data_IF_726851759192
#
_entry.id   IF_726851759192
#
_cell.length_a   1.000
_cell.length_b   1.000
_cell.length_c   1.000
_cell.angle_alpha   90.00
_cell.angle_beta   90.00
_cell.angle_gamma   90.00
#
_symmetry.space_group_name_H-M   'P 1'
#
loop_
_entity.id
_entity.type
_entity.pdbx_description
1 polymer ?
#
# COMPACT_ATOMS: atom_id res chain seq x y z
N UNK A 1 -79.15 -64.91 -53.02
CA UNK A 1 -78.63 -65.40 -51.71
C UNK A 1 -77.92 -64.14 -51.17
N UNK A 2 -78.62 -64.31 -49.42
CA UNK A 2 -77.86 -64.67 -48.61
C UNK A 2 -76.92 -63.23 -48.29
N UNK A 3 -76.38 -62.99 -47.01
CA UNK A 3 -77.28 -63.25 -45.84
C UNK A 3 -76.75 -61.94 -45.16
N UNK A 4 -77.33 -61.22 -44.23
CA UNK A 4 -76.87 -61.20 -42.70
C UNK A 4 -75.99 -60.80 -41.87
N UNK A 5 -75.99 -60.70 -40.24
CA UNK A 5 -75.19 -60.34 -39.31
C UNK A 5 -73.82 -59.62 -39.63
N UNK A 6 -73.63 -58.41 -38.55
CA UNK A 6 -73.64 -58.40 -37.70
C UNK A 6 -72.10 -58.75 -36.93
N UNK A 7 -71.68 -58.63 -35.75
CA UNK A 7 -72.06 -57.44 -34.77
C UNK A 7 -70.85 -57.22 -33.86
N UNK A 8 -70.09 -55.99 -32.97
CA UNK A 8 -70.31 -55.93 -31.38
C UNK A 8 -68.55 -55.94 -31.30
N UNK A 9 -68.23 -54.67 -30.93
CA UNK A 9 -66.77 -54.41 -29.87
C UNK A 9 -65.64 -54.49 -30.37
N UNK A 10 -64.76 -54.14 -30.01
CA UNK A 10 -64.32 -53.37 -28.71
C UNK A 10 -63.08 -52.44 -28.73
N UNK A 11 -63.00 -51.19 -27.80
CA UNK A 11 -62.16 -50.42 -27.05
C UNK A 11 -60.89 -49.89 -27.82
N UNK A 12 -60.72 -48.62 -28.03
CA UNK A 12 -59.31 -48.40 -27.97
C UNK A 12 -58.77 -46.91 -27.94
N UNK A 13 -58.97 -46.28 -27.15
CA UNK A 13 -58.28 -44.77 -27.06
C UNK A 13 -58.00 -43.90 -28.35
N UNK A 14 -58.73 -42.77 -28.32
CA UNK A 14 -57.68 -41.49 -28.23
C UNK A 14 -56.62 -41.36 -28.62
N UNK A 15 -56.24 -40.42 -29.85
CA UNK A 15 -56.07 -38.79 -29.30
C UNK A 15 -55.97 -38.19 -31.15
N UNK A 16 -56.42 -36.70 -30.99
CA UNK A 16 -56.52 -36.07 -32.25
C UNK A 16 -55.17 -35.48 -32.62
N UNK A 17 -55.07 -35.41 -34.12
CA UNK A 17 -54.11 -34.49 -34.66
C UNK A 17 -54.61 -33.28 -34.96
N UNK A 18 -54.29 -32.29 -33.81
CA UNK A 18 -54.21 -31.04 -33.79
C UNK A 18 -52.88 -30.72 -34.22
N UNK A 19 -52.98 -30.01 -35.66
CA UNK A 19 -51.42 -29.37 -35.97
C UNK A 19 -51.52 -28.23 -35.35
N UNK A 20 -50.72 -27.69 -34.02
CA UNK A 20 -50.47 -26.36 -33.55
C UNK A 20 -49.21 -26.11 -33.77
N UNK A 21 -49.01 -25.37 -35.18
CA UNK A 21 -48.11 -24.51 -35.77
C UNK A 21 -47.79 -23.70 -34.30
N UNK A 22 -46.30 -24.19 -34.22
CA UNK A 22 -45.37 -23.43 -33.08
C UNK A 22 -44.65 -22.77 -33.97
N UNK A 23 -45.26 -21.29 -33.94
CA UNK A 23 -44.18 -20.33 -34.48
C UNK A 23 -43.38 -20.33 -33.52
N UNK A 24 -42.45 -20.74 -33.31
CA UNK A 24 -40.90 -19.96 -32.73
C UNK A 24 -40.50 -18.59 -32.51
N UNK A 25 -41.02 -18.09 -32.09
CA UNK A 25 -40.10 -16.77 -31.49
C UNK A 25 -38.74 -17.27 -30.97
N UNK A 26 -38.09 -17.15 -32.39
CA UNK A 26 -36.57 -16.71 -31.91
C UNK A 26 -36.46 -15.28 -31.19
N UNK A 27 -36.41 -15.72 -30.10
CA UNK A 27 -36.02 -14.43 -28.90
C UNK A 27 -34.66 -13.93 -29.55
N UNK A 28 -34.62 -12.69 -30.26
CA UNK A 28 -33.19 -12.05 -29.82
C UNK A 28 -32.63 -12.13 -28.50
N UNK A 29 -31.31 -12.85 -28.52
CA UNK A 29 -30.76 -12.96 -27.51
C UNK A 29 -30.44 -11.44 -27.52
N UNK A 30 -31.41 -10.65 -26.62
CA UNK A 30 -30.62 -9.21 -26.57
C UNK A 30 -29.27 -8.68 -26.26
N UNK A 31 -28.26 -8.51 -27.01
CA UNK A 31 -27.21 -8.07 -26.72
C UNK A 31 -27.04 -7.01 -25.32
N UNK A 32 -26.64 -7.56 -24.22
CA UNK A 32 -26.61 -6.92 -23.38
C UNK A 32 -25.29 -5.40 -22.98
N UNK A 33 -26.04 -4.37 -23.01
CA UNK A 33 -25.12 -3.32 -23.22
C UNK A 33 -24.00 -3.28 -22.71
N UNK A 34 -22.87 -3.06 -22.77
CA UNK A 34 -21.37 -2.70 -22.21
C UNK A 34 -21.15 -1.79 -22.21
N UNK A 35 -20.24 -1.44 -21.06
CA UNK A 35 -19.42 -0.83 -20.79
C UNK A 35 -18.14 -1.23 -21.06
N UNK A 36 -17.35 -0.70 -21.94
CA UNK A 36 -15.97 -0.88 -22.26
C UNK A 36 -14.95 0.01 -21.66
N UNK A 37 -14.19 -0.22 -20.72
CA UNK A 37 -12.92 0.06 -20.17
C UNK A 37 -11.41 -0.15 -20.64
N UNK A 38 -10.86 0.74 -21.62
CA UNK A 38 -9.35 0.98 -21.57
C UNK A 38 -8.77 1.47 -20.77
N UNK A 39 -7.66 1.11 -20.56
CA UNK A 39 -6.33 2.21 -19.61
C UNK A 39 -5.33 2.43 -20.63
N UNK A 40 -5.02 3.68 -20.59
CA UNK A 40 -3.70 4.05 -21.03
C UNK A 40 -2.61 4.58 -19.89
N UNK A 41 -1.58 4.07 -19.95
CA UNK A 41 -0.41 4.55 -18.72
C UNK A 41 0.98 4.63 -19.44
N UNK A 42 1.80 5.08 -19.07
CA UNK A 42 3.33 5.19 -18.96
C UNK A 42 3.78 4.77 -18.24
N UNK A 43 3.32 3.72 -16.94
CA UNK A 43 4.13 2.64 -16.78
C UNK A 43 4.70 1.68 -17.43
N UNK A 44 5.20 0.87 -17.18
CA UNK A 44 5.72 -0.14 -18.01
C UNK A 44 5.45 -1.40 -17.63
N UNK A 45 4.46 -2.10 -18.86
CA UNK A 45 3.56 -3.64 -18.33
C UNK A 45 4.66 -4.86 -18.39
N UNK A 46 4.99 -5.58 -17.18
CA UNK A 46 5.33 -6.42 -17.32
C UNK A 46 6.47 -6.60 -16.18
N UNK A 47 7.45 -5.06 -15.99
CA UNK A 47 8.17 -4.40 -15.52
C UNK A 47 7.85 -3.82 -13.85
N UNK A 48 6.66 -2.78 -14.03
CA UNK A 48 6.10 -1.90 -13.23
C UNK A 48 4.49 -2.54 -12.48
N UNK A 49 4.20 -3.18 -13.23
CA UNK A 49 2.58 -3.61 -12.90
C UNK A 49 2.89 -5.08 -13.91
N UNK A 50 1.94 -5.77 -13.10
CA UNK A 50 1.57 -7.02 -13.87
C UNK A 50 0.17 -7.77 -13.78
N UNK A 51 -0.99 -7.08 -12.88
CA UNK A 51 -2.19 -6.73 -13.50
C UNK A 51 -2.91 -5.64 -13.60
N UNK A 52 -3.99 -5.35 -14.05
CA UNK A 52 -4.90 -4.79 -14.03
C UNK A 52 -6.03 -4.90 -13.24
N UNK A 53 -6.17 -4.36 -11.90
CA UNK A 53 -7.60 -4.50 -11.60
C UNK A 53 -8.87 -3.39 -11.29
N UNK A 54 -9.65 -3.88 -11.95
CA UNK A 54 -11.02 -2.59 -11.80
C UNK A 54 -11.93 -3.19 -10.59
N UNK A 55 -12.21 -2.27 -10.28
CA UNK A 55 -13.26 -2.81 -9.20
C UNK A 55 -14.10 -1.83 -9.75
N UNK A 56 -15.76 -2.27 -9.43
CA UNK A 56 -17.01 -1.56 -9.54
C UNK A 56 -17.38 -1.47 -8.33
N UNK A 57 -17.83 -0.07 -7.95
CA UNK A 57 -18.26 0.25 -6.39
C UNK A 57 -19.73 0.80 -6.66
N UNK A 58 -20.13 -0.16 -5.85
CA UNK A 58 -21.33 -0.61 -5.55
C UNK A 58 -22.46 0.70 -4.22
N UNK A 59 -23.43 1.16 -4.61
CA UNK A 59 -24.09 1.92 -3.51
C UNK A 59 -25.12 0.71 -3.08
N UNK A 60 -24.93 -0.44 -2.45
CA UNK A 60 -25.43 -1.70 -2.29
C UNK A 60 -25.38 -2.72 -2.53
N UNK A 61 -24.39 -3.09 -3.53
CA UNK A 61 -24.60 -4.07 -4.52
C UNK A 61 -23.14 -4.82 -3.95
N UNK A 62 -22.71 -5.81 -4.38
CA UNK A 62 -21.24 -6.50 -4.03
C UNK A 62 -20.73 -6.25 -5.21
N UNK A 63 -19.10 -5.41 -4.83
CA UNK A 63 -18.33 -5.17 -5.31
C UNK A 63 -17.72 -5.80 -6.36
N UNK A 64 -18.09 -5.42 -7.37
CA UNK A 64 -17.77 -6.56 -9.12
C UNK A 64 -16.00 -6.45 -9.12
N UNK A 65 -15.20 -7.21 -8.73
CA UNK A 65 -14.07 -7.06 -9.32
C UNK A 65 -13.52 -7.97 -10.47
N UNK A 66 -12.87 -7.67 -11.75
CA UNK A 66 -12.27 -7.93 -12.48
C UNK A 66 -10.93 -7.45 -12.59
N UNK A 67 -10.30 -8.73 -12.73
CA UNK A 67 -8.77 -8.49 -12.91
C UNK A 67 -8.30 -9.22 -14.17
N UNK A 68 -7.22 -8.24 -14.64
CA UNK A 68 -6.77 -8.43 -16.58
C UNK A 68 -4.84 -8.48 -16.11
N UNK A 69 -4.76 -9.42 -16.63
CA UNK A 69 -3.15 -10.25 -16.54
C UNK A 69 -2.46 -8.98 -17.83
N UNK A 70 -1.18 -8.75 -17.71
CA UNK A 70 -0.34 -7.89 -18.17
C UNK A 70 0.75 -8.81 -18.78
N UNK A 71 1.34 -8.40 -20.08
CA UNK A 71 2.26 -9.34 -20.51
C UNK A 71 3.46 -8.28 -20.62
N UNK A 72 4.31 -8.51 -20.48
CA UNK A 72 5.74 -7.75 -21.08
C UNK A 72 5.49 -7.37 -22.59
N UNK A 73 5.68 -6.13 -22.57
CA UNK A 73 5.35 -5.41 -24.15
C UNK A 73 4.28 -5.18 -24.66
N UNK A 74 2.94 -5.31 -23.64
CA UNK A 74 1.80 -4.94 -24.06
C UNK A 74 1.71 -3.33 -24.03
N UNK A 75 1.03 -2.66 -25.40
CA UNK A 75 0.79 -1.18 -25.44
C UNK A 75 -0.25 -0.72 -24.28
N UNK A 76 0.13 -0.10 -23.62
CA UNK A 76 -0.55 0.45 -22.78
C UNK A 76 -0.41 2.56 -23.15
N UNK A 77 0.64 2.25 -24.03
CA UNK A 77 0.60 3.86 -24.72
C UNK A 77 -0.54 4.26 -25.74
N UNK A 78 -0.93 3.40 -26.19
CA UNK A 78 -2.25 3.51 -27.55
C UNK A 78 -3.65 3.10 -26.61
N UNK A 79 -3.35 2.16 -25.46
CA UNK A 79 -4.30 1.86 -24.86
C UNK A 79 -4.85 0.55 -24.83
N UNK A 80 -5.43 -0.43 -23.81
CA UNK A 80 -5.87 -1.41 -23.87
C UNK A 80 -6.91 -1.84 -22.96
N UNK A 81 -7.87 -2.51 -23.88
CA UNK A 81 -8.98 -3.29 -22.80
C UNK A 81 -8.88 -4.29 -21.32
N UNK A 82 -9.22 -3.59 -20.84
CA UNK A 82 -8.89 -4.18 -19.32
C UNK A 82 -10.20 -4.62 -18.59
N UNK A 83 -11.18 -4.43 -18.95
CA UNK A 83 -12.47 -4.79 -18.44
C UNK A 83 -13.75 -4.66 -19.66
N UNK A 84 -14.99 -5.18 -19.58
CA UNK A 84 -15.86 -5.57 -20.05
C UNK A 84 -17.04 -5.82 -19.18
N UNK A 85 -17.96 -4.66 -18.67
CA UNK A 85 -18.71 -4.67 -18.09
C UNK A 85 -20.52 -4.89 -18.19
N UNK A 86 -21.41 -5.72 -18.15
CA UNK A 86 -22.00 -6.14 -18.71
C UNK A 86 -22.88 -5.89 -17.58
N UNK A 87 -24.29 -5.66 -17.54
CA UNK A 87 -25.68 -6.04 -16.84
C UNK A 87 -25.81 -4.46 -15.72
N UNK A 88 -24.93 -3.72 -16.38
CA UNK A 88 -24.97 -2.67 -15.33
C UNK A 88 -26.36 -1.70 -14.89
N UNK A 89 -26.88 -1.36 -14.06
CA UNK A 89 -27.78 -0.06 -14.52
C UNK A 89 -27.02 1.27 -15.16
N UNK A 90 -28.50 2.11 -15.51
CA UNK A 90 -28.31 3.67 -16.12
C UNK A 90 -27.78 4.86 -15.38
N UNK A 91 -27.04 5.08 -15.26
CA UNK A 91 -26.71 5.81 -14.03
C UNK A 91 -24.89 6.45 -14.08
N UNK A 92 -24.43 6.99 -13.01
CA UNK A 92 -23.15 7.25 -12.62
C UNK A 92 -22.79 5.91 -12.05
N UNK A 93 -21.73 5.06 -12.55
CA UNK A 93 -21.08 3.90 -12.46
C UNK A 93 -19.77 4.56 -11.90
N UNK A 94 -19.59 3.92 -10.50
CA UNK A 94 -17.85 3.98 -10.10
C UNK A 94 -17.29 3.33 -10.25
N UNK A 95 -16.24 3.73 -10.33
CA UNK A 95 -15.05 2.55 -10.94
C UNK A 95 -13.66 3.04 -9.47
N UNK A 96 -12.78 1.79 -9.70
CA UNK A 96 -11.48 2.19 -8.87
C UNK A 96 -11.02 1.22 -9.70
N UNK A 97 -9.50 1.75 -10.61
CA UNK A 97 -8.76 0.72 -11.59
C UNK A 97 -7.00 1.15 -10.88
N UNK A 98 -6.99 0.23 -10.50
CA UNK A 98 -5.47 -0.36 -9.80
C UNK A 98 -4.21 -0.94 -10.57
N UNK A 99 -3.36 -0.19 -11.03
CA UNK A 99 -2.31 -1.09 -11.89
C UNK A 99 -1.73 -1.62 -10.35
N UNK A 100 -1.50 -3.33 -10.33
CA UNK A 100 -0.65 -4.25 -9.45
C UNK A 100 -0.06 -5.00 -9.76
N UNK A 101 1.54 -4.42 -9.28
CA UNK A 101 2.95 -5.42 -9.69
C UNK A 101 2.60 -7.03 -9.28
N UNK A 102 3.84 -7.90 -9.05
CA UNK A 102 4.34 -9.13 -9.29
C UNK A 102 3.97 -9.43 -7.99
N UNK A 103 4.39 -8.65 -7.34
CA UNK A 103 4.09 -8.98 -5.28
C UNK A 103 3.08 -8.76 -4.87
N UNK A 104 2.00 -7.62 -5.68
CA UNK A 104 0.43 -7.79 -5.22
C UNK A 104 0.02 -6.28 -4.87
N UNK A 105 1.36 -5.41 -4.78
CA UNK A 105 1.20 -4.47 -4.53
C UNK A 105 0.52 -3.24 -5.34
N UNK A 106 0.19 -2.36 -5.00
CA UNK A 106 -0.65 -1.22 -5.91
C UNK A 106 0.12 -0.37 -6.39
N UNK A 107 0.49 0.15 -7.63
CA UNK A 107 1.48 0.71 -8.17
C UNK A 107 0.86 2.22 -8.46
N UNK A 108 -0.05 2.35 -8.53
CA UNK A 108 -0.84 3.17 -8.92
C UNK A 108 -2.43 3.11 -8.85
N UNK A 109 -3.22 3.92 -8.35
CA UNK A 109 -4.65 3.88 -8.47
C UNK A 109 -5.37 4.97 -8.88
N UNK A 110 -6.41 4.66 -9.18
CA UNK A 110 -7.27 6.14 -10.19
C UNK A 110 -8.89 5.29 -9.81
N UNK A 111 -9.64 6.82 -8.88
CA UNK A 111 -11.13 6.54 -8.87
C UNK A 111 -11.66 7.49 -10.60
N UNK A 112 -12.57 6.76 -10.59
CA UNK A 112 -13.77 6.72 -12.33
C UNK A 112 -14.85 7.02 -12.16
N UNK A 113 -15.29 7.87 -12.44
CA UNK A 113 -16.74 8.07 -12.74
C UNK A 113 -17.49 8.29 -13.93
N UNK A 114 -18.20 7.10 -14.85
CA UNK A 114 -18.37 7.16 -15.72
C UNK A 114 -20.63 7.53 -15.97
N UNK A 115 -20.80 8.15 -16.53
CA UNK A 115 -22.39 8.30 -16.75
C UNK A 115 -22.46 7.31 -17.95
N UNK A 116 -23.46 6.15 -17.70
CA UNK A 116 -23.89 5.43 -18.49
C UNK A 116 -25.26 5.05 -18.56
N UNK A 117 -25.47 5.45 -19.57
CA UNK A 117 -26.93 4.97 -20.49
C UNK A 117 -27.69 3.61 -20.70
N UNK A 118 -26.94 2.91 -20.06
CA UNK A 118 -27.64 1.31 -21.10
C UNK A 118 -27.05 1.16 -22.51
N UNK A 119 -26.07 1.83 -22.86
CA UNK A 119 -26.08 1.54 -24.41
C UNK A 119 -23.76 1.46 -24.20
N UNK A 120 -23.93 0.39 -25.12
CA UNK A 120 -22.68 0.23 -25.72
C UNK A 120 -21.72 1.40 -25.65
N UNK A 121 -21.14 1.57 -24.62
CA UNK A 121 -19.97 3.03 -24.45
C UNK A 121 -18.55 2.50 -23.99
N UNK A 122 -17.76 3.00 -24.66
CA UNK A 122 -16.33 3.28 -24.19
C UNK A 122 -15.81 4.33 -23.04
N UNK A 123 -14.96 4.17 -22.45
CA UNK A 123 -14.80 4.70 -21.17
C UNK A 123 -12.54 4.22 -21.87
N UNK A 124 -11.95 5.57 -21.61
CA UNK A 124 -10.47 5.16 -21.55
C UNK A 124 -10.16 6.28 -19.99
N UNK A 125 -9.20 5.43 -19.82
CA UNK A 125 -9.05 6.09 -18.33
C UNK A 125 -7.09 6.06 -18.36
N UNK A 126 -6.92 7.72 -18.48
CA UNK A 126 -5.98 7.90 -17.91
C UNK A 126 -4.74 7.91 -16.98
N UNK A 127 -3.54 6.74 -16.75
CA UNK A 127 -2.91 6.57 -15.60
C UNK A 127 -1.64 7.11 -15.47
N UNK A 128 -1.32 8.12 -14.95
CA UNK A 128 0.35 8.97 -15.16
C UNK A 128 1.11 8.83 -14.22
N UNK A 129 2.72 8.31 -14.42
CA UNK A 129 3.32 7.94 -13.44
C UNK A 129 3.72 9.43 -12.50
N UNK A 130 3.12 10.56 -12.68
CA UNK A 130 3.11 11.64 -12.25
C UNK A 130 2.76 11.54 -10.98
N UNK A 131 0.89 11.07 -10.78
CA UNK A 131 0.08 10.92 -9.65
C UNK A 131 1.24 9.76 -8.57
N UNK A 132 2.18 9.20 -9.08
CA UNK A 132 2.89 8.57 -7.73
C UNK A 132 3.18 9.30 -6.60
N UNK A 133 2.57 9.02 -5.26
CA UNK A 133 2.12 9.82 -4.01
C UNK A 133 1.10 11.06 -3.82
N UNK A 134 0.90 11.47 -4.74
CA UNK A 134 -0.27 12.54 -5.17
C UNK A 134 -1.55 12.18 -3.96
N UNK A 135 -1.79 12.51 -3.63
CA UNK A 135 -2.69 12.60 -2.73
C UNK A 135 -4.33 13.67 -3.13
N UNK A 136 -5.34 13.14 -3.32
CA UNK A 136 -6.34 14.00 -3.77
C UNK A 136 -7.72 13.71 -3.14
N UNK A 137 -8.43 15.16 -2.38
CA UNK A 137 -8.38 16.51 -3.04
C UNK A 137 -6.96 17.27 -2.29
N UNK A 138 -6.38 18.01 -3.35
CA UNK A 138 -4.90 18.95 -2.67
C UNK A 138 -5.70 19.80 -1.42
N UNK A 139 -5.21 19.73 -0.38
CA UNK A 139 -5.06 20.96 0.84
C UNK A 139 -5.98 22.30 0.52
N UNK A 140 -7.13 22.68 0.18
CA UNK A 140 -7.50 24.07 0.19
C UNK A 140 -7.98 24.18 -1.38
N UNK A 141 -8.02 22.96 -2.58
CA UNK A 141 -8.38 22.53 -3.51
C UNK A 141 -9.83 22.25 -3.55
N UNK A 142 -10.33 21.84 -4.62
CA UNK A 142 -11.71 21.36 -4.92
C UNK A 142 -12.13 20.51 -4.29
N UNK A 143 -12.96 19.99 -3.60
CA UNK A 143 -13.03 18.89 -2.71
C UNK A 143 -13.76 17.87 -3.62
N UNK A 144 -14.32 17.79 -4.90
CA UNK A 144 -14.80 17.00 -5.67
C UNK A 144 -13.62 16.47 -6.65
N UNK A 145 -11.97 17.32 -6.54
CA UNK A 145 -11.24 17.01 -7.52
C UNK A 145 -10.52 15.30 -6.75
N UNK A 146 -10.93 14.05 -7.05
CA UNK A 146 -10.14 13.55 -5.91
C UNK A 146 -9.82 12.17 -6.44
N UNK A 147 -9.29 12.36 -8.28
CA UNK A 147 -8.77 11.22 -9.05
C UNK A 147 -7.44 12.32 -9.37
N UNK A 148 -6.13 11.57 -9.42
CA UNK A 148 -5.31 12.42 -10.17
C UNK A 148 -4.60 12.37 -11.51
N UNK A 149 -4.79 13.08 -12.60
CA UNK A 149 -4.07 13.15 -13.97
C UNK A 149 -3.44 13.73 -14.10
N UNK A 150 -1.66 13.70 -14.34
CA UNK A 150 -0.61 14.47 -14.65
C UNK A 150 -0.13 15.06 -14.03
N UNK A 151 -0.07 14.49 -12.50
CA UNK A 151 0.10 15.20 -11.32
C UNK A 151 -0.64 16.32 -10.35
N UNK A 152 -2.01 16.01 -11.00
CA UNK A 152 -2.57 17.27 -10.38
C UNK A 152 -4.26 16.29 -10.08
N UNK A 153 -4.84 17.15 -8.91
CA UNK A 153 -6.01 16.79 -8.43
C UNK A 153 -7.11 16.98 -9.98
N UNK A 154 -7.87 16.26 -9.97
CA UNK A 154 -9.14 16.53 -10.93
C UNK A 154 -10.37 15.55 -10.82
N UNK A 155 -11.33 15.89 -11.37
CA UNK A 155 -12.73 15.38 -10.91
C UNK A 155 -12.61 13.81 -11.44
N UNK A 156 -13.16 12.87 -10.78
CA UNK A 156 -13.13 11.44 -11.59
C UNK A 156 -14.17 10.80 -12.34
N UNK A 157 -14.75 12.26 -13.12
CA UNK A 157 -15.17 12.31 -14.52
C UNK A 157 -14.48 12.63 -15.82
N UNK A 158 -13.26 12.76 -15.20
CA UNK A 158 -12.05 13.35 -16.11
C UNK A 158 -11.72 12.08 -16.97
N UNK A 159 -12.01 11.66 -17.60
CA UNK A 159 -11.64 10.77 -18.87
C UNK A 159 -11.41 11.16 -20.57
N UNK A 160 -10.40 10.39 -20.88
CA UNK A 160 -10.58 11.15 -22.92
C UNK A 160 -11.78 11.24 -23.14
N UNK A 161 -12.78 10.20 -23.21
CA UNK A 161 -14.19 9.99 -23.59
C UNK A 161 -15.20 11.46 -22.87
N UNK A 162 -14.98 11.99 -21.64
CA UNK A 162 -14.88 13.17 -21.32
C UNK A 162 -14.12 14.05 -21.00
N UNK A 163 -13.45 14.89 -21.74
CA UNK A 163 -12.13 15.72 -21.07
C UNK A 163 -12.84 17.18 -21.00
N UNK A 164 -14.30 17.35 -20.86
CA UNK A 164 -14.44 18.87 -20.36
C UNK A 164 -14.41 18.52 -18.68
N UNK A 165 -14.36 17.40 -17.79
CA UNK A 165 -14.10 17.32 -16.35
C UNK A 165 -12.56 17.57 -16.02
N UNK A 166 -11.26 17.25 -17.08
CA UNK A 166 -10.75 17.36 -16.86
C UNK A 166 -9.51 18.96 -16.83
N UNK A 167 -10.75 19.55 -16.94
CA UNK A 167 -9.85 20.84 -16.74
C UNK A 167 -9.12 21.31 -18.47
N UNK A 168 -7.91 21.68 -17.97
CA UNK A 168 -7.20 22.20 -19.18
C UNK A 168 -5.93 21.64 -19.80
N UNK A 169 -5.87 21.15 -21.57
CA UNK A 169 -4.80 20.20 -21.80
C UNK A 169 -3.47 20.73 -21.38
N UNK A 170 -2.41 20.05 -20.73
CA UNK A 170 -1.03 20.01 -20.37
C UNK A 170 -0.32 20.28 -22.02
N UNK A 171 -0.72 19.60 -22.78
CA UNK A 171 0.64 19.61 -24.32
C UNK A 171 -0.16 19.32 -25.05
N UNK A 172 -0.08 19.53 -26.40
CA UNK A 172 -0.42 19.41 -28.22
C UNK A 172 0.57 18.85 -28.74
N UNK A 173 1.93 18.66 -28.60
CA UNK A 173 2.83 17.79 -28.94
C UNK A 173 3.98 16.93 -27.73
N UNK A 174 4.35 16.46 -28.05
CA UNK A 174 5.09 15.79 -26.97
C UNK A 174 6.68 16.57 -26.85
N UNK A 175 6.75 17.64 -27.86
CA UNK A 175 7.72 18.79 -28.01
C UNK A 175 7.32 19.61 -26.57
N UNK A 176 5.73 19.64 -26.40
CA UNK A 176 5.55 20.51 -24.98
C UNK A 176 5.56 20.03 -23.68
N UNK A 177 5.94 18.52 -23.83
CA UNK A 177 6.27 17.90 -22.37
C UNK A 177 7.78 18.06 -22.15
N UNK A 178 7.76 17.72 -20.28
CA UNK A 178 9.00 18.20 -20.40
C UNK A 178 10.01 16.76 -20.32
N UNK A 179 11.18 17.08 -20.79
CA UNK A 179 12.18 15.98 -21.06
C UNK A 179 11.82 14.77 -20.09
N UNK A 180 12.35 13.62 -20.65
CA UNK A 180 12.28 12.55 -20.26
C UNK A 180 13.82 12.74 -19.03
N UNK A 181 13.47 12.19 -17.65
CA UNK A 181 14.74 12.46 -16.76
C UNK A 181 15.82 11.17 -17.33
N UNK A 182 15.52 10.61 -18.14
CA UNK A 182 16.21 8.93 -18.47
C UNK A 182 16.39 9.38 -20.43
N UNK A 183 17.44 8.94 -20.50
CA UNK A 183 17.97 8.71 -22.17
C UNK A 183 17.40 7.59 -23.01
N UNK A 184 16.47 6.49 -22.04
CA UNK A 184 15.81 5.68 -23.04
C UNK A 184 14.37 5.62 -23.13
N UNK A 185 13.61 7.05 -22.45
CA UNK A 185 12.38 7.18 -22.86
C UNK A 185 11.87 8.93 -23.55
N UNK A 186 11.42 8.81 -24.03
CA UNK A 186 10.51 10.09 -25.32
C UNK A 186 9.25 10.37 -24.76
N UNK A 187 9.14 11.83 -24.61
CA UNK A 187 8.09 12.48 -23.99
C UNK A 187 6.93 12.42 -25.45
N UNK A 188 5.49 12.15 -24.88
CA UNK A 188 4.36 11.93 -25.99
C UNK A 188 3.27 12.53 -25.21
N UNK A 189 2.88 13.37 -26.48
CA UNK A 189 1.65 13.86 -25.86
C UNK A 189 0.21 12.83 -26.17
N UNK A 190 -0.44 12.38 -25.56
CA UNK A 190 -1.80 11.66 -25.53
C UNK A 190 -2.93 12.30 -24.53
N UNK A 191 -3.89 12.80 -25.72
CA UNK A 191 -4.95 13.22 -25.21
C UNK A 191 -5.04 14.50 -24.63
N UNK A 192 -3.78 15.82 -24.66
CA UNK A 192 -3.18 16.85 -23.71
C UNK A 192 -2.66 16.18 -22.77
N UNK A 193 -2.18 15.24 -22.34
CA UNK A 193 -1.45 14.64 -20.95
C UNK A 193 -0.51 14.16 -21.55
N UNK A 194 0.55 14.65 -20.90
CA UNK A 194 2.39 13.98 -21.12
C UNK A 194 2.61 12.71 -20.71
N UNK A 195 2.69 12.13 -21.20
CA UNK A 195 2.94 10.43 -21.11
C UNK A 195 4.66 9.95 -21.90
N UNK A 196 5.41 9.24 -20.91
CA UNK A 196 6.50 8.56 -21.36
C UNK A 196 6.88 7.58 -22.17
N UNK A 197 6.87 7.08 -23.46
CA UNK A 197 6.84 6.26 -23.89
C UNK A 197 8.33 5.66 -23.84
N UNK A 198 8.09 3.97 -23.44
CA UNK A 198 9.96 3.75 -23.36
C UNK A 198 10.42 2.88 -24.24
N UNK A 199 11.53 3.07 -24.59
CA UNK A 199 12.30 2.61 -26.21
C UNK A 199 13.27 1.72 -25.14
N UNK A 200 12.84 0.18 -24.86
CA UNK A 200 13.76 -0.84 -24.63
C UNK A 200 14.58 -1.15 -25.67
N UNK A 201 14.71 -0.81 -26.44
CA UNK A 201 15.87 -1.06 -27.37
C UNK A 201 17.25 -0.20 -27.62
N UNK A 202 16.62 1.39 -26.39
CA UNK A 202 17.62 1.86 -26.03
C UNK A 202 18.61 1.18 -24.83
N UNK A 203 18.21 -0.21 -24.28
CA UNK A 203 19.10 -0.64 -23.29
C UNK A 203 19.68 -1.51 -23.38
N UNK A 204 20.31 -2.67 -22.70
CA UNK A 204 21.62 -3.44 -22.64
C UNK A 204 20.38 -4.81 -22.77
N UNK A 205 20.69 -5.80 -23.13
CA UNK A 205 19.77 -7.08 -23.86
C UNK A 205 19.13 -7.26 -22.22
N UNK A 206 17.80 -8.03 -21.67
CA UNK A 206 17.30 -8.31 -20.67
C UNK A 206 17.23 -7.00 -19.69
N UNK A 207 17.62 -5.95 -20.29
CA UNK A 207 17.15 -4.80 -19.62
C UNK A 207 15.73 -3.52 -20.33
N UNK A 208 15.22 -2.98 -19.30
CA UNK A 208 13.58 -2.29 -19.61
C UNK A 208 13.83 -1.01 -19.50
N UNK A 209 13.34 0.01 -20.19
CA UNK A 209 13.56 1.28 -20.13
C UNK A 209 12.20 1.47 -18.98
N UNK A 210 13.14 2.30 -17.95
CA UNK A 210 11.63 2.48 -16.79
C UNK A 210 11.84 4.74 -17.02
N UNK A 211 10.78 4.83 -17.69
CA UNK A 211 10.55 6.50 -17.65
C UNK A 211 10.44 7.09 -16.54
N UNK A 212 12.07 6.94 -15.89
CA UNK A 212 11.93 8.11 -14.50
C UNK A 212 13.26 7.18 -14.16
N UNK A 213 13.86 5.80 -13.98
CA UNK A 213 14.84 5.45 -13.25
C UNK A 213 15.79 4.88 -14.54
N UNK A 214 15.67 4.68 -15.54
CA UNK A 214 16.57 4.84 -16.94
C UNK A 214 16.39 2.85 -17.29
N UNK A 215 17.45 2.31 -17.36
CA UNK A 215 17.67 1.28 -18.02
C UNK A 215 17.65 0.34 -16.71
N UNK A 216 16.52 -0.69 -16.69
CA UNK A 216 16.52 -1.83 -15.36
C UNK A 216 16.82 -2.88 -15.58
N UNK A 217 17.00 -4.32 -15.15
CA UNK A 217 16.55 -5.56 -15.42
C UNK A 217 15.45 -5.83 -14.63
N UNK A 218 14.49 -6.49 -15.62
CA UNK A 218 13.11 -7.08 -15.43
C UNK A 218 13.30 -7.85 -14.24
N UNK A 219 14.19 -8.52 -13.85
CA UNK A 219 14.31 -9.18 -12.10
C UNK A 219 14.57 -8.49 -11.52
N UNK A 220 15.27 -6.86 -11.56
CA UNK A 220 14.84 -5.98 -10.72
C UNK A 220 13.44 -5.99 -10.25
N UNK A 221 12.59 -6.33 -11.13
CA UNK A 221 10.78 -5.78 -10.61
C UNK A 221 10.13 -6.86 -10.14
N UNK A 222 10.48 -8.50 -10.68
CA UNK A 222 10.38 -9.78 -10.27
C UNK A 222 10.81 -10.24 -9.28
N UNK A 223 11.92 -9.61 -8.91
CA UNK A 223 12.10 -9.88 -7.12
C UNK A 223 11.46 -10.13 -6.03
N UNK A 224 10.40 -10.19 -6.00
CA UNK A 224 9.86 -10.81 -5.11
C UNK A 224 9.63 -12.50 -5.36
N UNK A 225 10.49 -13.03 -5.28
CA UNK A 225 10.96 -14.48 -5.37
C UNK A 225 11.41 -15.18 -6.52
N UNK A 226 12.41 -14.59 -6.62
CA UNK A 226 13.69 -15.71 -7.09
C UNK A 226 14.96 -15.45 -7.82
N UNK A 227 16.13 -15.40 -6.66
CA UNK A 227 17.60 -14.86 -6.87
C UNK A 227 18.15 -14.01 -8.35
N UNK A 228 18.39 -12.95 -7.65
CA UNK A 228 19.17 -11.90 -8.89
C UNK A 228 19.82 -10.78 -8.37
N UNK A 229 21.02 -10.98 -7.71
CA UNK A 229 21.88 -10.12 -6.90
C UNK A 229 22.42 -8.94 -8.07
N UNK A 230 22.21 -7.69 -7.74
CA UNK A 230 22.53 -6.43 -8.34
C UNK A 230 23.89 -6.02 -8.30
N UNK A 231 24.64 -5.96 -9.43
CA UNK A 231 25.94 -5.40 -9.90
C UNK A 231 26.29 -3.70 -9.48
N UNK A 232 27.41 -3.40 -8.99
CA UNK A 232 27.86 -2.42 -8.00
C UNK A 232 27.73 -1.22 -9.16
N UNK A 233 27.26 0.20 -9.00
CA UNK A 233 27.46 1.05 -9.63
C UNK A 233 27.03 2.45 -8.68
N UNK A 234 27.08 2.45 -7.55
CA UNK A 234 27.66 4.07 -6.76
C UNK A 234 26.68 5.02 -6.24
N UNK A 235 26.91 5.48 -5.32
CA UNK A 235 26.63 7.06 -4.45
C UNK A 235 24.88 5.95 -3.68
N UNK A 236 25.15 6.18 -2.22
CA UNK A 236 26.23 6.99 -1.13
C UNK A 236 26.19 5.70 0.09
N UNK A 237 27.32 5.88 0.27
CA UNK A 237 28.42 4.95 0.83
C UNK A 237 27.99 4.88 2.88
N UNK A 238 26.83 5.11 3.40
CA UNK A 238 27.72 4.89 5.18
C UNK A 238 26.49 3.67 6.18
N UNK A 239 25.72 3.05 5.27
CA UNK A 239 24.56 2.28 5.75
C UNK A 239 24.46 0.60 5.82
N UNK A 240 24.76 -0.12 4.41
CA UNK A 240 24.37 -0.85 4.21
C UNK A 240 25.55 -2.04 4.55
N UNK A 241 26.99 -1.51 4.23
CA UNK A 241 27.49 -2.65 4.65
C UNK A 241 27.79 -3.95 5.93
N UNK A 242 26.13 -3.93 6.25
CA UNK A 242 26.47 -5.02 7.55
C UNK A 242 25.40 -6.10 6.81
N UNK A 243 24.56 -6.16 5.42
CA UNK A 243 23.74 -6.93 4.92
C UNK A 243 24.42 -7.43 3.79
N UNK A 244 25.37 -6.71 2.98
CA UNK A 244 25.29 -6.98 1.58
C UNK A 244 26.75 -7.88 1.77
N UNK A 245 27.62 -8.64 2.81
CA UNK A 245 28.18 -9.52 2.76
C UNK A 245 28.33 -11.13 3.50
N UNK A 246 26.79 -11.27 2.96
CA UNK A 246 26.00 -12.51 3.79
C UNK A 246 25.33 -13.18 2.52
N UNK A 247 25.35 -13.06 1.50
CA UNK A 247 24.72 -14.11 1.08
C UNK A 247 26.02 -15.23 0.15
N UNK A 248 26.28 -16.37 0.88
CA UNK A 248 27.03 -16.96 0.59
C UNK A 248 25.73 -18.17 0.74
N UNK A 249 25.22 -18.98 0.04
CA UNK A 249 24.49 -20.26 -0.30
C UNK A 249 24.98 -21.34 1.00
N UNK A 250 26.18 -21.38 1.39
CA UNK A 250 26.68 -21.76 2.51
C UNK A 250 25.88 -21.24 3.73
N UNK A 251 25.27 -19.94 4.30
CA UNK A 251 24.81 -19.72 5.55
C UNK A 251 24.54 -21.09 6.19
N UNK A 252 25.08 -20.82 7.56
CA UNK A 252 25.25 -21.78 8.03
C UNK A 252 24.00 -22.15 8.87
N UNK A 253 23.47 -23.13 9.57
CA UNK A 253 22.75 -23.40 10.20
C UNK A 253 22.21 -22.38 10.91
N UNK A 254 20.76 -22.04 10.97
CA UNK A 254 19.99 -20.86 11.62
C UNK A 254 20.56 -21.00 13.23
N UNK A 255 21.12 -19.74 14.14
CA UNK A 255 20.88 -19.66 15.61
C UNK A 255 19.66 -20.36 16.01
N UNK A 256 20.58 -21.06 17.62
CA UNK A 256 18.63 -21.49 17.83
C UNK A 256 17.36 -20.16 18.62
N UNK A 257 16.68 -20.57 18.17
CA UNK A 257 15.50 -19.38 18.11
C UNK A 257 15.24 -19.24 17.58
N UNK A 258 15.31 -18.79 16.13
CA UNK A 258 15.18 -18.35 14.77
C UNK A 258 14.16 -19.49 14.10
N UNK A 259 13.03 -19.09 13.85
CA UNK A 259 11.84 -20.18 12.72
C UNK A 259 12.53 -20.31 11.23
N UNK A 260 13.32 -19.30 10.94
CA UNK A 260 13.78 -19.37 9.53
C UNK A 260 14.75 -18.07 9.40
N UNK A 261 16.20 -18.40 8.77
CA UNK A 261 16.78 -17.22 8.49
C UNK A 261 16.90 -17.44 6.78
N UNK A 262 16.65 -16.01 6.57
CA UNK A 262 16.68 -15.56 4.92
C UNK A 262 17.91 -14.22 4.81
N UNK A 263 18.44 -14.20 4.34
CA UNK A 263 19.77 -12.94 4.07
C UNK A 263 20.31 -13.16 5.18
N UNK A 264 20.78 -14.22 5.74
CA UNK A 264 21.61 -13.85 7.13
C UNK A 264 20.88 -13.58 8.22
N UNK A 265 19.69 -13.12 8.47
CA UNK A 265 18.90 -12.22 8.97
C UNK A 265 17.42 -13.40 10.15
N UNK A 266 17.45 -13.28 10.58
CA UNK A 266 16.78 -13.83 11.64
C UNK A 266 15.10 -13.99 12.00
N UNK A 267 14.25 -14.81 11.03
CA UNK A 267 12.66 -14.67 11.24
C UNK A 267 12.26 -15.30 12.25
N UNK A 268 11.05 -14.80 13.16
CA UNK A 268 10.52 -15.28 14.48
C UNK A 268 9.00 -14.95 14.36
N UNK A 269 7.78 -16.17 14.03
CA UNK A 269 6.56 -16.15 14.07
C UNK A 269 6.36 -16.53 15.29
N UNK A 270 6.04 -15.66 16.03
CA UNK A 270 5.99 -15.61 17.69
C UNK A 270 4.82 -16.49 17.78
N UNK A 271 4.33 -17.30 18.81
CA UNK A 271 3.30 -18.09 18.94
C UNK A 271 2.75 -16.82 20.60
N UNK A 272 1.59 -17.54 20.84
CA UNK A 272 0.93 -17.72 21.93
C UNK A 272 1.17 -18.08 23.16
N UNK A 273 1.73 -16.53 23.86
CA UNK A 273 2.60 -17.27 25.45
C UNK A 273 4.17 -17.01 25.36
N UNK A 274 4.27 -17.19 24.21
CA UNK A 274 6.36 -17.23 24.12
C UNK A 274 6.66 -15.99 24.43
N UNK A 275 8.20 -16.41 25.03
CA UNK A 275 9.07 -15.05 24.97
C UNK A 275 10.01 -15.20 23.93
N UNK A 276 10.19 -14.19 23.65
CA UNK A 276 10.79 -14.04 21.86
C UNK A 276 12.22 -13.55 22.25
N UNK A 277 13.29 -13.88 21.74
CA UNK A 277 14.79 -13.73 22.21
C UNK A 277 15.64 -13.34 20.61
N UNK A 278 15.72 -12.33 20.42
CA UNK A 278 16.21 -12.36 18.88
C UNK A 278 18.26 -12.41 19.15
N UNK A 279 18.17 -13.28 18.48
CA UNK A 279 20.12 -13.49 18.58
C UNK A 279 20.90 -12.38 18.22
N UNK A 280 21.93 -12.15 19.19
CA UNK A 280 23.04 -11.17 18.80
C UNK A 280 23.60 -11.15 17.40
N UNK A 281 23.96 -9.87 16.88
CA UNK A 281 24.40 -9.41 16.20
C UNK A 281 24.08 -9.98 14.77
N UNK A 282 22.92 -10.15 14.57
CA UNK A 282 22.34 -10.59 13.33
C UNK A 282 20.81 -9.98 13.24
N UNK A 283 20.23 -9.55 12.18
CA UNK A 283 19.33 -8.80 11.55
C UNK A 283 18.09 -9.49 12.32
N UNK A 284 17.05 -9.27 13.20
CA UNK A 284 16.23 -9.86 13.83
C UNK A 284 14.92 -9.22 13.02
N UNK A 285 13.60 -10.39 12.72
CA UNK A 285 12.37 -9.85 12.16
C UNK A 285 11.63 -11.02 13.05
N UNK A 286 10.92 -10.35 13.91
CA UNK A 286 9.66 -10.74 14.89
C UNK A 286 8.27 -10.32 14.43
N UNK A 287 7.32 -11.54 14.23
CA UNK A 287 5.95 -11.24 13.53
C UNK A 287 5.32 -11.76 14.48
N UNK A 288 3.82 -11.15 15.38
CA UNK A 288 3.47 -11.96 16.10
C UNK A 288 2.07 -11.37 15.66
N UNK A 289 1.57 -12.49 14.94
CA UNK A 289 0.10 -12.30 14.44
C UNK A 289 -1.24 -12.48 14.74
N UNK A 290 -0.73 -13.64 16.45
CA UNK A 290 -2.26 -13.92 16.90
C UNK A 290 -2.63 -13.41 18.18
N UNK A 291 -3.68 -13.18 18.31
CA UNK A 291 -4.27 -12.62 19.74
C UNK A 291 -2.93 -13.53 20.89
N UNK A 292 -2.64 -12.41 21.91
CA UNK A 292 -1.85 -12.37 22.75
C UNK A 292 -0.48 -13.94 22.76
N UNK A 293 0.37 -12.96 21.11
CA UNK A 293 1.18 -13.81 20.73
C UNK A 293 2.39 -12.95 20.69
N UNK A 294 3.57 -13.31 21.61
CA UNK A 294 4.79 -13.12 22.14
C UNK A 294 4.61 -12.34 23.49
N UNK A 295 4.23 -12.80 24.45
CA UNK A 295 4.32 -12.50 25.93
C UNK A 295 5.55 -11.46 25.85
N UNK A 296 6.43 -10.95 25.66
CA UNK A 296 7.68 -9.97 25.52
C UNK A 296 8.83 -10.51 24.50
N UNK A 297 9.01 -9.38 23.84
CA UNK A 297 10.24 -9.66 22.81
C UNK A 297 11.66 -8.65 23.29
N UNK A 298 12.30 -9.74 22.99
CA UNK A 298 14.04 -8.76 23.35
C UNK A 298 14.85 -8.94 22.39
N UNK A 299 15.53 -7.72 21.77
CA UNK A 299 16.33 -7.76 20.76
C UNK A 299 17.65 -7.92 21.34
N UNK A 300 18.28 -8.01 20.18
CA UNK A 300 19.94 -8.43 20.07
C UNK A 300 20.70 -7.22 20.01
N UNK A 301 21.47 -7.42 19.66
CA UNK A 301 22.75 -6.23 19.60
C UNK A 301 22.95 -5.70 18.03
N UNK A 302 22.06 -6.60 17.03
CA UNK A 302 21.84 -6.62 15.96
C UNK A 302 20.16 -5.31 15.73
N UNK A 303 20.71 -5.28 14.09
CA UNK A 303 18.83 -4.67 13.46
C UNK A 303 17.91 -5.37 14.03
N UNK A 304 16.67 -4.69 14.64
CA UNK A 304 15.61 -5.31 14.95
C UNK A 304 14.30 -4.79 14.78
N UNK A 305 13.55 -5.59 13.84
CA UNK A 305 11.99 -5.39 13.85
C UNK A 305 11.10 -6.15 13.96
N UNK A 306 10.18 -5.54 14.92
CA UNK A 306 9.15 -5.98 15.64
C UNK A 306 7.48 -5.50 15.14
N UNK A 307 7.12 -6.71 14.58
CA UNK A 307 5.57 -6.15 14.05
C UNK A 307 4.51 -6.95 14.84
N UNK A 308 3.55 -5.84 16.16
CA UNK A 308 2.60 -6.73 16.84
C UNK A 308 1.38 -6.55 16.18
N UNK A 309 1.23 -7.60 15.41
CA UNK A 309 -0.45 -7.42 14.85
C UNK A 309 -1.76 -7.88 15.87
N UNK A 310 -1.34 -9.04 16.51
CA UNK A 310 -2.48 -9.16 17.24
C UNK A 310 -3.06 -8.89 18.44
N UNK A 311 -4.43 -8.78 18.83
CA UNK A 311 -4.37 -8.18 20.17
C UNK A 311 -3.92 -8.72 21.24
N UNK A 312 -3.52 -7.26 21.90
CA UNK A 312 -2.66 -8.12 22.94
C UNK A 312 -1.00 -8.35 22.99
N UNK A 313 -1.08 -8.68 21.54
CA UNK A 313 0.52 -9.07 21.19
C UNK A 313 1.77 -8.56 21.79
N UNK A 314 3.42 -8.97 21.91
CA UNK A 314 3.94 -8.12 22.38
C UNK A 314 3.35 -7.61 23.83
N UNK A 315 2.40 -7.98 24.55
CA UNK A 315 1.28 -7.34 25.87
C UNK A 315 2.46 -7.09 27.31
N UNK A 316 3.61 -7.82 27.39
CA UNK A 316 5.03 -7.82 28.41
C UNK A 316 5.86 -6.61 27.81
N UNK A 317 6.34 -6.44 26.64
CA UNK A 317 6.64 -4.90 25.84
C UNK A 317 7.49 -5.79 25.03
N UNK A 318 8.06 -4.77 24.63
CA UNK A 318 9.80 -4.55 23.99
C UNK A 318 10.75 -4.05 24.29
N UNK A 319 11.87 -4.98 24.23
CA UNK A 319 13.20 -4.44 25.14
C UNK A 319 14.29 -4.29 23.97
N UNK A 320 14.50 -3.21 23.58
CA UNK A 320 15.19 -2.86 22.03
C UNK A 320 16.63 -2.00 22.88
N UNK A 321 16.61 -2.54 24.71
CA UNK A 321 18.25 -2.00 24.68
C UNK A 321 19.51 -2.48 24.62
N UNK A 322 19.16 -3.58 23.96
CA UNK A 322 20.71 -4.29 23.10
C UNK A 322 20.93 -3.51 21.74
N UNK A 323 19.92 -3.61 21.11
CA UNK A 323 19.99 -3.23 19.89
C UNK A 323 20.67 -1.26 19.59
N UNK A 324 21.45 -1.95 18.05
CA UNK A 324 21.87 -0.36 17.40
C UNK A 324 20.26 -0.10 16.69
N UNK A 325 19.41 -0.35 16.05
CA UNK A 325 18.45 0.00 15.09
C UNK A 325 17.54 -0.60 15.67
N UNK A 326 16.06 0.23 16.16
CA UNK A 326 14.89 -1.03 16.56
C UNK A 326 13.82 -0.17 16.24
N UNK A 327 12.92 -1.03 15.18
CA UNK A 327 11.59 -0.78 14.82
C UNK A 327 10.84 -1.63 14.79
N UNK A 328 9.35 -0.73 15.94
CA UNK A 328 8.44 -1.63 16.37
C UNK A 328 7.55 -0.83 16.05
N UNK A 329 6.35 -1.74 15.54
CA UNK A 329 5.07 -1.23 15.08
C UNK A 329 3.90 -2.63 15.61
N UNK A 330 3.23 -1.58 16.41
CA UNK A 330 1.87 -2.22 17.39
C UNK A 330 0.51 -1.53 17.26
N UNK A 331 0.12 -2.43 15.80
CA UNK A 331 -1.10 -2.64 15.17
C UNK A 331 -2.14 -3.19 16.27
N UNK A 332 -2.29 -3.88 16.94
CA UNK A 332 -3.11 -4.86 17.33
C UNK A 332 -3.46 -3.91 18.85
N UNK A 333 -4.65 -4.11 19.23
CA UNK A 333 -5.57 -3.10 20.52
C UNK A 333 -4.79 -3.72 21.79
N UNK A 334 -4.54 -2.75 22.70
CA UNK A 334 -3.70 -2.99 23.79
C UNK A 334 -2.03 -3.95 23.77
N UNK A 335 -1.42 -3.68 22.43
CA UNK A 335 -0.13 -4.58 21.82
C UNK A 335 1.07 -3.65 22.45
N UNK A 336 2.18 -3.82 22.85
CA UNK A 336 3.31 -3.31 22.68
C UNK A 336 3.16 -2.89 24.40
N UNK A 337 3.01 -3.52 25.33
CA UNK A 337 2.77 -2.95 26.56
C UNK A 337 3.56 -2.24 27.17
N UNK A 338 4.92 -2.31 27.17
CA UNK A 338 5.63 -1.06 27.16
C UNK A 338 7.21 -1.32 26.14
N UNK A 339 7.47 0.06 26.65
CA UNK A 339 8.79 -0.40 25.36
C UNK A 339 10.06 0.23 26.05
N UNK A 340 11.37 -0.40 25.75
CA UNK A 340 12.60 0.52 26.27
C UNK A 340 13.61 0.48 25.31
N UNK A 341 14.12 1.83 24.97
CA UNK A 341 15.62 1.78 23.95
C UNK A 341 16.59 1.79 24.68
N UNK A 342 17.60 1.65 24.56
CA UNK A 342 18.69 2.00 24.61
C UNK A 342 20.60 1.76 24.01
N UNK A 343 20.89 3.38 23.50
CA UNK A 343 22.11 3.50 22.89
C UNK A 343 21.31 3.80 21.62
N UNK A 344 20.71 2.75 20.62
CA UNK A 344 20.58 3.06 19.22
C UNK A 344 19.40 3.95 19.18
N UNK A 345 19.45 4.28 17.60
CA UNK A 345 18.27 4.49 16.29
C UNK A 345 16.78 3.91 17.18
N UNK A 346 15.60 4.18 17.50
CA UNK A 346 14.66 3.83 18.00
C UNK A 346 13.53 4.50 17.65
N UNK A 347 12.21 3.13 16.96
CA UNK A 347 11.26 3.81 16.56
C UNK A 347 10.02 3.45 17.38
N UNK A 348 8.93 3.95 17.71
CA UNK A 348 7.97 3.23 18.12
C UNK A 348 6.86 3.42 17.19
N UNK A 349 5.91 2.47 16.78
CA UNK A 349 4.54 3.31 16.06
C UNK A 349 3.37 2.72 16.52
N UNK A 350 2.26 3.36 16.93
CA UNK A 350 1.41 3.04 18.41
C UNK A 350 0.06 3.46 17.57
N UNK A 351 -0.20 1.77 16.25
CA UNK A 351 -1.53 2.29 15.86
C UNK A 351 -2.68 1.98 16.16
N UNK A 352 -2.38 0.64 16.96
CA UNK A 352 -3.71 0.07 17.60
C UNK A 352 -4.45 0.74 18.86
N UNK A 353 -5.38 0.88 19.04
CA UNK A 353 -6.01 1.19 20.17
C UNK A 353 -5.20 0.76 21.39
N UNK A 354 -5.20 1.85 22.46
CA UNK A 354 -4.39 1.60 23.67
C UNK A 354 -3.15 1.08 23.61
N UNK A 355 -2.69 0.59 22.77
CA UNK A 355 -1.04 0.60 22.16
C UNK A 355 -0.19 1.37 22.76
N UNK A 356 1.06 0.71 23.43
CA UNK A 356 2.17 1.10 23.74
C UNK A 356 1.41 1.70 25.16
N UNK A 357 0.55 1.72 26.53
CA UNK A 357 -0.08 1.90 27.19
C UNK A 357 0.83 2.08 28.40
N UNK A 358 1.95 0.87 28.35
CA UNK A 358 2.71 0.88 29.77
C UNK A 358 3.72 2.22 29.52
N UNK A 359 4.73 2.06 30.14
CA UNK A 359 5.95 2.90 30.15
C UNK A 359 6.93 2.78 28.54
N UNK A 360 7.12 4.21 27.93
CA UNK A 360 8.08 3.62 27.41
C UNK A 360 9.25 4.78 27.55
N UNK A 361 10.54 3.90 27.35
CA UNK A 361 11.84 4.55 28.04
C UNK A 361 13.10 4.45 26.72
N UNK A 362 13.17 5.77 26.47
CA UNK A 362 14.59 6.26 25.26
C UNK A 362 15.60 6.92 26.46
N UNK A 363 16.53 5.57 26.82
CA UNK A 363 17.51 5.70 27.64
C UNK A 363 18.89 6.12 26.55
N UNK A 364 19.45 7.45 26.57
CA UNK A 364 21.12 6.93 25.89
C UNK A 364 20.70 6.95 24.68
N UNK A 365 19.53 7.36 23.90
CA UNK A 365 19.66 6.69 22.39
C UNK A 365 19.82 8.02 21.62
N UNK A 366 20.96 7.49 20.63
CA UNK A 366 21.00 9.04 19.46
C UNK A 366 19.65 9.19 18.96
N UNK A 367 18.78 8.89 18.45
CA UNK A 367 17.32 9.39 18.06
C UNK A 367 16.34 8.58 19.19
N UNK A 368 15.13 9.00 19.02
CA UNK A 368 14.18 7.95 19.67
C UNK A 368 12.88 8.88 19.17
N UNK A 369 12.12 7.71 18.08
CA UNK A 369 11.11 8.69 18.05
C UNK A 369 9.54 7.58 18.33
N UNK A 370 8.80 8.25 18.99
CA UNK A 370 7.31 7.43 19.16
C UNK A 370 6.28 8.59 18.66
N UNK A 371 5.57 7.65 17.67
CA UNK A 371 4.64 7.96 17.24
C UNK A 371 3.61 7.25 17.49
N UNK A 372 2.02 8.26 18.52
CA UNK A 372 1.06 7.76 19.10
C UNK A 372 -0.10 8.17 18.64
N UNK A 373 -0.37 7.23 17.62
CA UNK A 373 -1.47 7.61 16.88
C UNK A 373 -3.00 6.84 17.17
N UNK A 374 -3.22 5.32 17.68
CA UNK A 374 -4.16 5.09 17.88
C UNK A 374 -4.60 5.72 19.54
N UNK A 375 -6.15 5.83 19.18
CA UNK A 375 -6.88 6.54 20.90
C UNK A 375 -6.44 5.02 21.53
N UNK A 376 -6.18 6.32 23.04
CA UNK A 376 -5.65 6.28 23.73
C UNK A 376 -4.18 5.40 23.97
N UNK A 377 -3.34 5.75 22.99
CA UNK A 377 -2.15 5.00 22.72
C UNK A 377 -1.21 5.91 23.56
N UNK A 378 0.03 4.93 24.10
CA UNK A 378 0.97 5.93 24.53
C UNK A 378 0.39 6.11 26.52
N UNK A 379 -0.48 6.20 26.50
CA UNK A 379 -1.48 6.42 27.56
C UNK A 379 -0.23 6.03 29.10
N UNK A 380 0.82 5.69 29.06
CA UNK A 380 1.19 5.44 30.06
C UNK A 380 2.71 6.80 30.09
N UNK A 381 3.45 6.63 31.22
CA UNK A 381 4.90 7.61 30.63
C UNK A 381 5.82 7.33 30.10
N UNK A 382 6.58 8.44 29.15
CA UNK A 382 7.42 8.55 28.47
C UNK A 382 8.44 8.90 28.93
N UNK A 383 9.46 8.38 28.65
CA UNK A 383 11.01 9.40 29.44
C UNK A 383 11.68 9.35 28.23
N UNK A 384 12.17 10.67 28.33
CA UNK A 384 12.93 10.83 27.06
C UNK A 384 14.69 11.08 28.20
N UNK A 385 15.56 10.01 28.16
CA UNK A 385 16.41 10.81 29.13
C UNK A 385 17.94 10.37 28.11
N UNK A 386 18.09 10.85 27.20
CA UNK A 386 19.20 10.88 26.37
C UNK A 386 19.01 11.68 24.51
N UNK A 387 19.52 11.95 23.69
CA UNK A 387 19.36 11.85 22.09
C UNK A 387 18.55 13.05 21.83
N UNK A 388 17.57 13.00 20.66
CA UNK A 388 17.05 13.68 19.60
C UNK A 388 15.57 12.78 20.59
N UNK A 389 14.42 13.27 21.32
CA UNK A 389 12.84 12.95 21.38
C UNK A 389 12.04 13.24 20.73
N UNK A 390 11.70 12.21 19.67
CA UNK A 390 10.34 13.31 18.63
C UNK A 390 9.52 12.04 19.05
N UNK A 391 8.05 12.95 19.84
CA UNK A 391 6.88 12.49 20.30
C UNK A 391 5.57 13.40 19.38
N UNK A 392 5.34 11.81 18.63
CA UNK A 392 3.79 12.35 17.38
C UNK A 392 2.41 11.70 18.28
N UNK A 393 1.60 12.57 18.56
CA UNK A 393 0.67 12.18 19.38
C UNK A 393 -0.94 12.60 18.66
N UNK A 394 -0.99 11.55 17.88
CA UNK A 394 -2.01 12.35 16.89
C UNK A 394 -4.07 11.54 17.20
N UNK A 395 -3.99 10.53 18.20
CA UNK A 395 -5.15 10.05 19.03
C UNK A 395 -5.30 11.03 19.88
N UNK A 396 -7.05 10.51 20.10
CA UNK A 396 -7.74 10.90 21.14
C UNK A 396 -7.09 10.35 22.55
N UNK A 397 -7.23 10.99 23.67
CA UNK A 397 -6.66 10.88 24.84
C UNK A 397 -5.01 10.11 24.79
N UNK A 398 -4.39 10.95 23.34
CA UNK A 398 -2.74 9.69 23.52
C UNK A 398 -1.73 10.90 24.51
N UNK A 399 -0.77 9.99 24.50
CA UNK A 399 0.28 10.40 25.26
C UNK A 399 0.13 10.93 26.50
N UNK A 400 0.35 10.10 27.30
CA UNK A 400 0.12 10.19 28.78
C UNK A 400 1.73 11.20 29.41
N UNK A 401 1.95 10.83 31.30
CA UNK A 401 3.04 11.88 31.17
C UNK A 401 4.66 11.64 30.09
N UNK A 402 4.37 12.78 29.71
CA UNK A 402 6.06 13.23 29.14
C UNK A 402 7.01 13.70 30.04
N UNK A 403 8.46 12.79 29.93
CA UNK A 403 9.15 13.68 30.83
C UNK A 403 10.37 13.74 29.80
N UNK A 404 10.64 14.87 29.70
CA UNK A 404 11.87 15.04 28.50
C UNK A 404 13.33 16.06 29.31
N UNK A 405 12.97 15.87 30.70
CA UNK A 405 14.43 16.56 31.14
C UNK A 405 15.59 16.42 31.31
N UNK A 406 15.98 15.23 30.43
CA UNK A 406 17.39 14.62 30.63
C UNK A 406 17.70 14.66 29.25
N UNK A 407 16.49 14.87 27.76
CA UNK A 407 16.62 14.66 26.49
C UNK A 407 17.90 15.79 25.93
N UNK A 408 18.69 15.79 24.89
CA UNK A 408 19.31 16.66 24.78
C UNK A 408 18.67 17.44 23.22
N UNK A 409 17.47 16.95 22.89
CA UNK A 409 16.17 17.88 22.25
C UNK A 409 15.09 16.96 22.58
N UNK A 410 14.23 17.45 22.49
CA UNK A 410 13.03 16.85 22.83
C UNK A 410 11.53 17.90 21.70
N UNK A 411 11.39 16.81 20.78
CA UNK A 411 10.05 17.74 20.47
C UNK A 411 8.93 17.22 20.70
N UNK A 412 7.82 17.20 21.10
CA UNK A 412 6.30 17.05 21.03
C UNK A 412 5.41 17.52 20.14
N UNK A 413 4.89 16.64 19.63
CA UNK A 413 3.55 17.55 18.48
C UNK A 413 2.35 17.11 18.54
N UNK A 414 1.47 17.39 19.18
CA UNK A 414 0.13 17.30 19.68
C UNK A 414 -0.96 17.78 19.01
N UNK A 415 -1.49 16.69 17.82
CA UNK A 415 -2.66 17.34 17.28
C UNK A 415 -4.34 17.02 17.72
N UNK A 416 -4.16 15.94 18.50
CA UNK A 416 -5.40 15.71 18.78
C UNK A 416 -6.45 16.47 19.92
N UNK A 417 -7.63 16.54 20.56
CA UNK A 417 -7.66 17.19 21.55
C UNK A 417 -7.66 16.62 23.03
N UNK A 418 -7.22 16.93 23.86
CA UNK A 418 -6.60 16.20 25.04
C UNK A 418 -5.72 15.01 25.03
N UNK A 419 -4.35 15.46 23.85
CA UNK A 419 -3.82 14.15 23.59
C UNK A 419 -2.13 14.70 24.57
N UNK A 420 -2.25 15.81 25.27
CA UNK A 420 -1.02 16.13 26.05
C UNK A 420 -1.02 16.66 27.18
N UNK A 421 -0.59 15.92 28.37
CA UNK A 421 -0.40 17.24 29.33
C UNK A 421 1.12 17.69 29.19
N UNK A 422 1.07 18.39 30.07
CA UNK A 422 2.57 20.18 30.37
C UNK A 422 3.35 18.78 29.93
N UNK A 423 4.49 18.53 29.09
CA UNK A 423 4.95 17.99 29.04
C UNK A 423 6.66 18.52 30.35
N UNK A 424 7.63 17.77 31.01
CA UNK A 424 8.50 18.00 31.57
C UNK A 424 9.82 18.53 30.71
N UNK A 425 10.02 19.46 30.69
CA UNK A 425 11.00 20.44 29.67
C UNK A 425 12.38 20.54 30.73
N UNK A 426 13.67 19.78 30.56
CA UNK A 426 14.79 20.92 30.62
C UNK A 426 14.32 22.05 31.32
N UNK A 427 15.58 22.27 32.58
CA UNK A 427 14.90 24.21 33.00
C UNK A 427 15.82 24.67 31.66
N UNK A 428 14.87 25.98 31.13
CA UNK A 428 15.75 26.87 30.33
C UNK A 428 15.24 26.33 28.97
N UNK A 429 14.50 25.13 28.47
CA UNK A 429 13.85 25.07 27.20
C UNK A 429 12.38 25.28 27.49
N UNK A 430 11.84 25.82 27.89
CA UNK A 430 10.18 25.94 28.24
C UNK A 430 10.00 27.63 27.41
N UNK A 431 9.69 27.85 26.36
CA UNK A 431 9.02 28.87 25.48
C UNK A 431 7.92 29.09 25.35
N UNK A 432 6.72 27.87 24.95
CA UNK A 432 5.40 28.02 24.86
C UNK A 432 5.00 26.90 25.67
N UNK A 433 3.97 27.12 26.59
CA UNK A 433 3.24 26.41 27.95
C UNK A 433 2.47 25.40 27.10
N UNK A 434 2.69 24.25 26.85
CA UNK A 434 2.00 22.60 26.65
C UNK A 434 2.80 22.22 25.15
N UNK A 435 4.25 23.13 25.21
CA UNK A 435 5.15 22.09 23.95
C UNK A 435 6.16 22.53 24.74
N UNK A 436 7.59 21.20 24.75
CA UNK A 436 8.85 21.10 24.99
C UNK A 436 9.35 21.53 23.50
N UNK A 437 10.14 22.51 23.42
CA UNK A 437 10.74 22.97 21.58
C UNK A 437 12.32 22.88 22.12
N UNK A 438 13.19 22.55 20.75
CA UNK A 438 14.30 22.94 21.42
C UNK A 438 15.27 24.05 20.79
N UNK A 439 14.64 25.65 21.31
CA UNK A 439 14.83 26.79 20.99
C UNK A 439 15.15 27.65 22.13
N UNK A 440 15.83 26.59 23.22
CA UNK A 440 16.65 27.79 24.06
C UNK A 440 17.82 27.51 23.97
N UNK A 441 18.93 28.68 24.50
CA UNK A 441 20.56 28.67 24.29
C UNK A 441 21.11 27.18 25.31
N UNK A 442 21.34 26.26 24.54
CA UNK A 442 22.07 25.33 25.30
C UNK A 442 20.65 24.02 25.21
N UNK A 443 19.96 23.85 24.78
CA UNK A 443 18.88 23.34 24.48
C UNK A 443 18.85 22.02 23.19
N UNK A 444 19.88 22.35 22.10
CA UNK A 444 20.34 21.90 21.12
C UNK A 444 21.62 20.99 21.04
N UNK A 445 22.05 20.97 22.24
CA UNK A 445 23.70 20.75 22.03
C UNK A 445 23.98 19.20 22.70
N UNK A 446 23.89 17.84 21.86
CA UNK A 446 24.01 16.56 21.61
C UNK A 446 25.78 16.88 21.91
N UNK A 447 26.88 16.33 22.54
CA UNK A 447 27.83 15.80 22.26
C UNK A 447 28.69 14.96 20.76
#
# INVERSE_FOLDING_TARGET
MQSRLGALRAIGVALALAATVLVGTTGCEGDSAILALDVKTDFVPGAEFTRVRTLVLGAGSTDMVIETAVANGDDYIEGRRVAELTGLSAGTVRLRVELVDAGGRIVAERPVAVTYEGRNLGAIVVMTRDCRGIECPDPGGDANATACLAGRCVDPECTETFPGACGFTNCAAGGDCPASPTGCAAPLCTGGVCLYEASHDMCEAEQWCIPGIGCRSIADFVDGGLDGGIPDGAFDASFDTAFDTAFDEDAGPCPTGCDSCEAGGCIINGSAGEEVVCPDDIPCVVVCMNDDACTSVTCGNGPCVVSCIGMGSCGGGVDCSPSRDCDVTCLGAGSCGQGTCNGGECAFECEGVGTCAGEMRCLNTSACAIDCIGDDSCNGPLICDGGACNITCEGEATCGAVDCAAACACEVMCTATGGCPTPACKVGCEEVPDECTPFGAGCDTCP
#
